data_IF_048998998862
#
_entry.id   IF_048998998862
#
_cell.length_a   1.000
_cell.length_b   1.000
_cell.length_c   1.000
_cell.angle_alpha   90.00
_cell.angle_beta   90.00
_cell.angle_gamma   90.00
#
_symmetry.space_group_name_H-M   'P 1'
#
loop_
_entity.id
_entity.type
_entity.pdbx_description
1 polymer ?
#
# COMPACT_ATOMS: atom_id res chain seq x y z
N UNK A 1 -2.33 -23.81 38.31
CA UNK A 1 -3.25 -23.45 37.62
C UNK A 1 -2.99 -21.75 36.78
N UNK A 2 -2.01 -22.11 35.68
CA UNK A 2 -1.45 -22.02 35.02
C UNK A 2 -1.79 -20.61 33.84
N UNK A 3 -0.71 -20.02 33.62
CA UNK A 3 -0.80 -18.59 32.72
C UNK A 3 -0.73 -19.28 31.36
N UNK A 4 -1.89 -18.82 30.72
CA UNK A 4 -1.15 -18.94 29.41
C UNK A 4 -2.26 -18.11 28.63
N UNK A 5 -1.41 -16.30 28.40
CA UNK A 5 -2.28 -15.40 27.56
C UNK A 5 -1.57 -14.52 27.24
N UNK A 6 -0.28 -14.25 27.48
CA UNK A 6 0.77 -12.96 27.34
C UNK A 6 2.12 -12.75 26.00
N UNK A 7 1.95 -14.07 25.90
CA UNK A 7 2.88 -14.44 24.13
C UNK A 7 2.44 -13.58 23.12
N UNK A 8 0.85 -13.40 23.14
CA UNK A 8 0.20 -13.21 21.74
C UNK A 8 0.10 -11.56 20.99
N UNK A 9 0.20 -10.69 22.22
CA UNK A 9 -0.37 -9.43 22.35
C UNK A 9 1.31 -8.80 22.04
N UNK A 10 2.61 -9.47 22.48
CA UNK A 10 3.68 -8.84 22.13
C UNK A 10 4.66 -9.61 20.98
N UNK A 11 3.85 -10.36 20.07
CA UNK A 11 4.33 -10.83 19.11
C UNK A 11 3.37 -9.62 17.80
N UNK A 12 2.30 -9.11 18.24
CA UNK A 12 1.81 -8.24 17.10
C UNK A 12 1.84 -6.55 18.07
N UNK A 13 2.60 -6.40 18.77
CA UNK A 13 3.07 -5.16 19.07
C UNK A 13 4.73 -5.32 18.26
N UNK A 14 5.62 -6.29 18.26
CA UNK A 14 6.24 -6.29 17.41
C UNK A 14 6.41 -6.29 16.12
N UNK A 15 5.56 -6.71 15.99
CA UNK A 15 5.18 -7.32 13.93
C UNK A 15 4.57 -5.66 13.75
N UNK A 16 3.91 -4.85 14.07
CA UNK A 16 3.55 -3.72 14.08
C UNK A 16 5.05 -2.52 13.97
N UNK A 17 5.51 -2.96 14.67
CA UNK A 17 7.07 -1.73 14.39
C UNK A 17 8.03 -1.89 14.06
N UNK A 18 7.87 -3.50 13.31
CA UNK A 18 8.49 -3.70 12.51
C UNK A 18 8.41 -3.33 10.87
N UNK A 19 6.90 -3.11 10.96
CA UNK A 19 6.20 -2.71 9.46
C UNK A 19 6.51 -1.27 9.24
N UNK A 20 6.81 -0.08 9.68
CA UNK A 20 6.62 0.67 9.61
C UNK A 20 8.39 1.38 9.38
N UNK A 21 9.00 0.52 9.79
CA UNK A 21 10.98 0.92 9.22
C UNK A 21 11.52 -0.05 8.12
N UNK A 22 10.79 -0.98 8.03
CA UNK A 22 11.27 -1.68 6.56
C UNK A 22 11.01 -1.48 4.84
N UNK A 23 11.75 -1.18 4.35
CA UNK A 23 11.10 -1.15 2.74
C UNK A 23 10.83 -1.99 2.03
N UNK A 24 10.36 -1.78 1.17
CA UNK A 24 9.27 -3.14 0.55
C UNK A 24 10.55 -4.29 -0.61
N UNK A 25 11.84 -3.73 0.06
CA UNK A 25 13.29 -4.71 -0.87
C UNK A 25 13.32 -4.98 0.44
N UNK A 26 13.73 -4.17 0.99
CA UNK A 26 14.16 -5.06 3.00
C UNK A 26 13.54 -6.46 3.20
N UNK A 27 11.91 -5.85 2.95
CA UNK A 27 10.42 -6.83 3.16
C UNK A 27 10.81 -8.04 2.45
N UNK A 28 11.19 -8.16 0.64
CA UNK A 28 11.10 -8.92 -0.28
C UNK A 28 12.95 -9.93 0.11
N UNK A 29 13.83 -9.06 0.40
CA UNK A 29 14.95 -9.65 0.80
C UNK A 29 14.84 -10.94 2.11
N UNK A 30 13.69 -10.72 2.92
CA UNK A 30 13.72 -11.39 4.26
C UNK A 30 12.73 -12.38 4.09
N UNK A 31 11.43 -11.88 2.74
CA UNK A 31 10.82 -13.22 2.58
C UNK A 31 11.06 -14.32 1.55
N UNK A 32 12.19 -13.95 1.27
CA UNK A 32 13.04 -14.86 0.36
C UNK A 32 13.84 -15.53 1.38
N UNK A 33 14.44 -15.53 2.37
CA UNK A 33 15.09 -16.29 3.02
C UNK A 33 14.09 -17.10 4.22
N UNK A 34 12.96 -17.10 4.18
CA UNK A 34 12.09 -17.81 4.89
C UNK A 34 11.06 -17.02 5.97
N UNK A 35 11.79 -15.87 6.11
CA UNK A 35 10.91 -15.18 7.32
C UNK A 35 9.74 -15.29 7.49
N UNK A 36 9.02 -16.20 8.21
CA UNK A 36 7.08 -16.24 7.80
C UNK A 36 6.47 -14.34 8.68
N UNK A 37 7.53 -13.79 9.46
CA UNK A 37 7.17 -12.65 9.60
C UNK A 37 7.46 -11.80 9.15
N UNK A 38 7.90 -11.78 8.04
CA UNK A 38 7.88 -10.92 6.91
C UNK A 38 6.78 -10.94 5.96
N UNK A 39 7.14 -12.47 5.12
CA UNK A 39 5.60 -13.20 4.67
C UNK A 39 4.33 -12.64 5.16
N UNK A 40 4.41 -12.27 6.67
CA UNK A 40 2.34 -11.73 6.98
C UNK A 40 2.64 -10.36 6.68
N UNK A 41 3.64 -9.37 6.86
CA UNK A 41 3.89 -8.39 6.16
C UNK A 41 3.67 -7.48 5.23
N UNK A 42 4.20 -8.54 4.64
CA UNK A 42 4.27 -8.48 2.80
C UNK A 42 2.83 -8.84 2.35
N UNK A 43 2.04 -9.37 2.74
CA UNK A 43 0.77 -9.17 2.62
C UNK A 43 -0.13 -8.15 3.16
N UNK A 44 -0.05 -7.76 4.29
CA UNK A 44 -0.57 -7.03 4.75
C UNK A 44 -0.55 -5.73 3.87
N UNK A 45 0.94 -5.37 4.20
CA UNK A 45 1.60 -3.44 3.29
C UNK A 45 0.65 -4.15 1.49
N UNK A 46 0.72 -5.18 0.63
CA UNK A 46 0.16 -5.12 -0.36
C UNK A 46 -1.42 -5.58 -0.65
N UNK A 47 -2.08 -6.16 0.52
CA UNK A 47 -3.54 -6.36 0.62
C UNK A 47 -4.28 -5.53 -0.11
N UNK A 48 -4.04 -4.04 0.38
CA UNK A 48 -5.28 -3.12 -0.34
C UNK A 48 -4.99 -2.83 -1.62
N UNK A 49 -3.51 -3.01 -2.51
CA UNK A 49 -3.02 -2.27 -3.23
C UNK A 49 -3.70 -3.55 -4.23
N UNK A 50 -3.65 -4.67 -4.20
CA UNK A 50 -4.29 -5.66 -4.96
C UNK A 50 -5.21 -6.15 -5.09
N UNK A 51 -6.12 -6.10 -4.17
CA UNK A 51 -7.52 -5.78 -3.76
C UNK A 51 -8.24 -4.75 -4.56
N UNK A 52 -7.73 -3.63 -4.27
CA UNK A 52 -7.99 -2.12 -5.29
C UNK A 52 -7.67 -2.40 -7.12
N UNK A 53 -7.16 -3.09 -7.07
CA UNK A 53 -6.43 -3.24 -8.92
C UNK A 53 -7.88 -4.22 -8.72
N UNK A 54 -7.88 -5.07 -8.25
CA UNK A 54 -9.28 -6.02 -8.87
C UNK A 54 -10.84 -5.33 -8.56
N UNK A 55 -11.11 -4.66 -7.96
CA UNK A 55 -12.05 -4.37 -7.65
C UNK A 55 -12.16 -2.82 -8.25
N UNK A 56 -11.13 -2.02 -8.05
CA UNK A 56 -11.68 -0.39 -8.91
C UNK A 56 -11.46 -0.91 -10.44
N UNK A 57 -10.00 -1.30 -10.55
CA UNK A 57 -9.89 -1.17 -12.42
C UNK A 57 -10.42 -2.23 -13.00
N UNK A 58 -10.42 -3.27 -12.32
CA UNK A 58 -11.18 -4.84 -13.25
C UNK A 58 -12.47 -5.02 -12.78
N UNK A 59 -13.29 -4.06 -12.26
CA UNK A 59 -14.51 -3.93 -11.33
C UNK A 59 -15.18 -5.52 -11.12
N UNK A 60 -14.35 -6.66 -10.49
CA UNK A 60 -14.87 -7.81 -10.60
C UNK A 60 -15.68 -8.01 -9.32
N UNK A 61 -16.39 -8.88 -9.73
CA UNK A 61 -16.93 -8.84 -8.11
C UNK A 61 -16.40 -9.26 -6.99
N UNK A 62 -17.23 -9.15 -6.18
CA UNK A 62 -16.26 -9.57 -4.93
C UNK A 62 -15.87 -10.89 -4.63
N UNK A 63 -16.42 -11.72 -4.51
CA UNK A 63 -16.04 -13.39 -4.68
C UNK A 63 -14.82 -13.80 -5.99
N UNK A 64 -15.07 -13.26 -7.04
CA UNK A 64 -13.75 -13.36 -8.21
C UNK A 64 -12.83 -12.38 -7.24
N UNK A 65 -12.73 -11.24 -6.71
CA UNK A 65 -11.88 -10.49 -6.62
C UNK A 65 -11.02 -11.56 -5.24
N UNK A 66 -12.03 -11.87 -4.11
CA UNK A 66 -11.05 -12.91 -3.06
C UNK A 66 -10.62 -14.10 -4.27
N UNK A 67 -11.20 -14.66 -4.73
CA UNK A 67 -10.09 -15.66 -5.90
C UNK A 67 -8.92 -15.35 -6.39
N UNK A 68 -8.77 -14.11 -6.66
CA UNK A 68 -8.05 -13.57 -7.32
C UNK A 68 -7.07 -12.91 -6.81
N UNK A 69 -7.15 -12.17 -5.55
CA UNK A 69 -6.45 -12.05 -4.30
C UNK A 69 -5.61 -13.08 -3.61
N UNK A 70 -6.43 -14.12 -3.57
CA UNK A 70 -5.87 -15.41 -3.05
C UNK A 70 -4.51 -16.36 -3.70
N UNK A 71 -5.08 -16.22 -5.02
CA UNK A 71 -4.18 -16.28 -6.29
C UNK A 71 -2.65 -15.75 -6.66
N UNK A 72 -2.90 -14.45 -6.63
CA UNK A 72 -1.81 -13.60 -6.38
C UNK A 72 -0.51 -13.59 -5.38
N UNK A 73 -1.16 -14.13 -4.27
CA UNK A 73 -0.77 -14.29 -2.92
C UNK A 73 0.10 -15.66 -3.10
N UNK A 74 -0.49 -16.43 -3.58
CA UNK A 74 0.07 -17.60 -3.64
C UNK A 74 1.31 -17.68 -4.95
N UNK A 75 1.05 -16.61 -6.20
CA UNK A 75 2.18 -16.85 -7.10
C UNK A 75 2.94 -15.71 -6.77
N UNK A 76 2.89 -15.02 -5.78
CA UNK A 76 4.09 -14.28 -5.06
C UNK A 76 4.74 -15.15 -4.57
N UNK A 77 4.49 -16.29 -3.57
CA UNK A 77 4.87 -16.99 -2.73
C UNK A 77 6.24 -17.63 -3.93
N UNK A 78 5.30 -18.78 -4.78
CA UNK A 78 6.06 -19.35 -5.49
C UNK A 78 7.16 -18.63 -6.43
N UNK A 79 6.99 -17.42 -6.72
CA UNK A 79 7.83 -16.77 -7.66
C UNK A 79 8.70 -15.72 -6.91
N UNK A 80 8.56 -15.29 -6.28
CA UNK A 80 9.48 -14.24 -5.48
C UNK A 80 10.65 -14.20 -5.79
N UNK A 81 11.16 -15.29 -6.09
CA UNK A 81 13.08 -16.06 -6.69
C UNK A 81 13.18 -14.95 -8.20
N UNK A 82 12.13 -15.04 -8.44
CA UNK A 82 12.45 -14.50 -9.92
C UNK A 82 12.35 -13.22 -10.15
N UNK A 83 12.20 -12.57 -8.95
CA UNK A 83 11.86 -11.38 -9.43
C UNK A 83 13.88 -10.71 -8.96
N UNK A 84 13.85 -10.26 -9.90
CA UNK A 84 15.35 -9.55 -10.15
C UNK A 84 15.53 -8.47 -9.44
N UNK A 85 15.06 -7.63 -9.11
CA UNK A 85 15.04 -6.02 -8.24
C UNK A 85 13.92 -6.14 -7.26
N UNK A 86 14.62 -6.45 -5.94
CA UNK A 86 13.67 -6.63 -5.03
C UNK A 86 13.08 -4.58 -4.91
N UNK A 87 13.60 -3.46 -5.22
CA UNK A 87 12.72 -2.31 -5.22
C UNK A 87 11.58 -2.63 -6.25
N UNK A 88 11.43 -3.43 -7.44
CA UNK A 88 10.24 -3.35 -8.74
C UNK A 88 9.12 -4.31 -8.08
N UNK A 89 9.33 -4.61 -6.77
CA UNK A 89 8.32 -5.73 -5.86
C UNK A 89 6.86 -4.66 -6.42
N UNK A 90 6.72 -3.39 -6.23
CA UNK A 90 5.53 -2.70 -6.29
C UNK A 90 4.73 -3.12 -7.88
N UNK A 91 5.38 -3.16 -8.82
CA UNK A 91 5.14 -2.79 -10.12
C UNK A 91 4.90 -4.40 -10.92
N UNK A 92 6.14 -5.13 -10.18
CA UNK A 92 5.84 -6.29 -10.50
C UNK A 92 4.59 -7.21 -9.93
N UNK A 93 4.30 -6.98 -8.51
CA UNK A 93 2.99 -8.00 -7.73
C UNK A 93 1.56 -7.08 -8.62
N UNK A 94 1.56 -5.55 -9.04
CA UNK A 94 0.59 -4.43 -9.82
C UNK A 94 0.58 -5.40 -11.26
N UNK A 95 1.56 -5.90 -12.00
CA UNK A 95 1.17 -6.77 -13.45
C UNK A 95 1.23 -8.07 -13.20
N UNK A 96 1.40 -8.52 -11.98
CA UNK A 96 0.79 -10.53 -11.75
C UNK A 96 -0.17 -9.87 -11.53
N UNK A 97 -1.22 -9.33 -10.30
CA UNK A 97 -2.37 -8.71 -10.26
C UNK A 97 -3.71 -8.50 -11.55
N UNK A 98 -2.76 -8.11 -12.49
CA UNK A 98 -3.65 -7.70 -13.70
C UNK A 98 -3.68 -8.72 -14.17
N UNK A 99 -2.79 -9.63 -14.75
CA UNK A 99 -2.73 -10.83 -15.25
C UNK A 99 -3.84 -11.97 -14.92
N UNK A 100 -3.79 -11.88 -13.72
CA UNK A 100 -4.73 -12.82 -12.93
C UNK A 100 -6.25 -12.36 -13.19
N UNK A 101 -6.27 -10.91 -12.88
CA UNK A 101 -7.81 -10.23 -13.21
C UNK A 101 -8.50 -10.99 -14.44
N UNK A 102 -7.02 -10.68 -15.73
CA UNK A 102 -7.67 -10.77 -17.02
C UNK A 102 -7.83 -12.30 -16.97
N UNK A 103 -7.01 -13.38 -16.76
CA UNK A 103 -7.35 -14.33 -17.01
C UNK A 103 -9.01 -15.08 -16.34
N UNK A 104 -8.94 -14.33 -15.12
CA UNK A 104 -10.47 -14.85 -14.45
C UNK A 104 -11.59 -14.47 -15.23
N UNK A 105 -11.70 -12.80 -15.88
CA UNK A 105 -12.78 -12.21 -16.90
C UNK A 105 -12.82 -13.61 -18.35
N UNK A 106 -11.70 -13.81 -18.65
CA UNK A 106 -11.74 -14.56 -19.51
C UNK A 106 -12.60 -16.06 -19.19
N UNK A 107 -12.30 -16.73 -18.18
CA UNK A 107 -12.18 -17.83 -17.37
C UNK A 107 -14.12 -17.63 -17.68
N UNK A 108 -14.62 -16.49 -17.06
CA UNK A 108 -16.05 -15.95 -16.31
C UNK A 108 -17.09 -15.59 -17.81
N UNK A 109 -16.60 -15.06 -18.87
CA UNK A 109 -17.02 -14.28 -20.19
C UNK A 109 -17.62 -16.14 -20.81
N UNK A 110 -17.05 -16.66 -20.40
CA UNK A 110 -17.35 -17.69 -21.27
C UNK A 110 -18.62 -18.35 -20.87
N UNK A 111 -19.25 -17.98 -19.44
CA UNK A 111 -20.51 -18.19 -18.67
C UNK A 111 -21.48 -17.12 -18.73
N UNK A 112 -21.79 -16.00 -18.58
CA UNK A 112 -22.50 -14.97 -19.05
C UNK A 112 -21.12 -13.97 -20.02
N UNK A 113 -21.67 -13.38 -20.94
CA UNK A 113 -21.52 -11.84 -21.50
C UNK A 113 -21.47 -10.54 -20.54
N UNK A 114 -20.30 -10.34 -19.69
CA UNK A 114 -20.55 -9.58 -18.88
C UNK A 114 -20.11 -7.88 -19.27
N UNK A 115 -20.48 -6.71 -18.98
CA UNK A 115 -19.84 -5.69 -19.45
C UNK A 115 -17.90 -6.04 -19.21
N UNK A 116 -17.18 -6.26 -19.56
CA UNK A 116 -15.87 -6.47 -19.50
C UNK A 116 -15.25 -4.95 -19.69
N UNK A 117 -14.97 -4.36 -18.65
CA UNK A 117 -14.00 -3.13 -18.69
C UNK A 117 -12.88 -3.32 -19.50
N UNK A 118 -13.07 -2.65 -20.36
CA UNK A 118 -12.06 -2.65 -21.60
C UNK A 118 -10.50 -2.54 -21.02
N UNK A 119 -9.46 -3.74 -21.90
CA UNK A 119 -8.45 -3.73 -21.02
C UNK A 119 -7.38 -1.90 -20.79
N UNK A 120 -7.75 -0.89 -21.69
CA UNK A 120 -7.15 0.25 -21.82
C UNK A 120 -7.80 0.92 -20.56
N UNK A 121 -9.12 1.07 -20.20
CA UNK A 121 -9.54 1.59 -19.33
C UNK A 121 -9.18 1.02 -17.69
N UNK A 122 -8.84 -0.04 -17.83
CA UNK A 122 -8.47 -0.85 -16.65
C UNK A 122 -6.49 -0.22 -16.21
N UNK A 123 -5.99 -0.16 -17.25
CA UNK A 123 -4.42 0.30 -17.46
C UNK A 123 -4.19 1.95 -16.87
N UNK A 124 -4.82 2.43 -17.29
CA UNK A 124 -5.65 4.15 -16.62
C UNK A 124 -5.39 3.86 -15.41
N UNK A 125 -6.44 3.13 -14.83
CA UNK A 125 -7.21 2.82 -13.40
C UNK A 125 -6.09 2.50 -12.78
N UNK A 126 -5.46 1.54 -13.12
CA UNK A 126 -3.64 0.91 -12.66
C UNK A 126 -2.82 1.98 -12.06
N UNK A 127 -2.86 3.06 -12.96
CA UNK A 127 -1.50 4.45 -13.42
C UNK A 127 -2.12 5.23 -12.02
N UNK A 128 -3.85 5.22 -12.15
CA UNK A 128 -4.33 6.12 -10.49
C UNK A 128 -3.76 5.51 -9.54
N UNK A 129 -4.16 4.30 -9.33
CA UNK A 129 -3.71 3.33 -8.27
C UNK A 129 -2.59 3.54 -7.77
N UNK A 130 -1.36 2.90 -8.80
CA UNK A 130 -0.10 2.97 -8.26
C UNK A 130 0.41 4.74 -7.68
N UNK A 131 0.06 5.49 -8.07
CA UNK A 131 -0.03 7.23 -7.82
C UNK A 131 -0.78 7.47 -6.46
N UNK A 132 -1.68 7.20 -6.42
CA UNK A 132 -3.08 7.10 -5.03
C UNK A 132 -2.08 6.48 -4.07
N UNK A 133 -1.09 5.16 -3.84
CA UNK A 133 -0.64 4.17 -3.21
C UNK A 133 0.96 5.12 -2.87
N UNK A 134 1.61 5.57 -4.06
CA UNK A 134 2.70 6.45 -3.48
C UNK A 134 2.48 7.44 -2.79
N UNK A 135 1.21 8.05 -2.58
CA UNK A 135 0.83 9.01 -1.92
C UNK A 135 0.58 8.78 -0.48
N UNK A 136 0.06 7.28 -0.56
CA UNK A 136 -0.68 7.25 1.02
C UNK A 136 0.88 6.38 1.37
N UNK A 137 1.52 6.29 1.12
CA UNK A 137 2.87 6.03 1.49
C UNK A 137 3.91 7.25 2.16
N UNK A 138 4.00 7.83 1.22
CA UNK A 138 4.48 9.19 1.43
C UNK A 138 3.70 10.12 3.19
N UNK A 139 2.28 9.69 2.95
CA UNK A 139 2.04 10.13 4.12
C UNK A 139 1.81 9.31 5.45
N UNK A 140 1.85 8.22 5.35
CA UNK A 140 2.44 7.05 6.52
C UNK A 140 3.62 7.25 7.11
N UNK A 141 4.53 7.26 5.79
CA UNK A 141 6.04 8.29 6.84
C UNK A 141 6.07 9.65 7.16
N UNK A 142 5.07 10.03 7.10
CA UNK A 142 5.23 11.64 8.01
C UNK A 142 5.07 11.37 9.73
N UNK A 143 5.69 12.51 10.16
CA UNK A 143 5.87 11.74 11.41
C UNK A 143 3.90 12.48 11.97
N UNK A 144 3.26 11.52 12.86
CA UNK A 144 2.47 11.24 13.53
C UNK A 144 1.14 12.75 13.67
N UNK A 145 2.58 14.02 14.13
CA UNK A 145 1.89 15.06 14.37
C UNK A 145 1.40 15.62 12.61
N UNK A 146 2.17 15.48 11.81
CA UNK A 146 1.89 15.63 10.14
C UNK A 146 0.93 14.94 9.90
N UNK A 147 0.92 13.76 10.30
CA UNK A 147 -0.71 12.85 9.75
C UNK A 147 -1.52 13.60 10.09
N UNK A 148 -1.94 13.76 11.54
CA UNK A 148 -3.26 14.21 12.21
C UNK A 148 -3.55 15.27 11.95
N UNK A 149 -2.40 16.55 11.25
CA UNK A 149 -3.26 18.02 10.98
C UNK A 149 -3.56 17.76 9.03
N UNK A 150 -2.77 17.21 8.32
CA UNK A 150 -2.91 16.53 7.23
C UNK A 150 -4.76 16.19 6.68
N UNK A 151 -4.64 14.68 7.78
CA UNK A 151 -5.65 14.37 7.79
C UNK A 151 -7.20 15.59 8.25
N UNK A 152 -7.17 15.66 9.36
CA UNK A 152 -8.21 16.86 9.70
C UNK A 152 -8.42 18.23 8.64
N UNK A 153 -7.80 18.53 8.15
CA UNK A 153 -7.55 19.87 6.98
C UNK A 153 -8.08 19.25 5.84
N UNK A 154 -7.68 18.10 5.03
CA UNK A 154 -7.58 17.42 3.60
C UNK A 154 -8.76 16.87 4.07
N UNK A 155 -9.21 15.55 5.05
CA UNK A 155 -9.74 14.84 5.04
C UNK A 155 -11.12 15.15 5.45
N UNK A 156 -10.89 15.63 6.71
CA UNK A 156 -12.19 16.10 7.39
C UNK A 156 -12.50 17.84 7.02
N UNK A 157 -11.67 18.54 6.52
CA UNK A 157 -12.32 19.27 5.96
C UNK A 157 -12.34 20.38 7.21
N UNK A 158 -12.23 20.59 8.19
CA UNK A 158 -12.07 21.33 9.73
C UNK A 158 -10.87 22.85 9.18
N UNK A 159 -11.67 23.47 10.02
CA UNK A 159 -11.09 24.57 9.57
C UNK A 159 -9.94 24.86 10.31
N UNK A 160 -9.12 25.82 10.49
CA UNK A 160 -7.81 26.50 10.92
C UNK A 160 -8.16 26.69 12.62
N UNK A 161 -9.53 27.01 13.18
CA UNK A 161 -9.61 27.50 14.17
C UNK A 161 -10.07 26.01 14.97
N UNK A 162 -10.59 25.16 14.18
CA UNK A 162 -11.34 23.77 14.34
C UNK A 162 -10.27 22.49 15.20
N UNK A 163 -8.68 22.88 14.38
CA UNK A 163 -7.66 21.93 14.47
C UNK A 163 -6.68 22.68 15.37
N UNK A 164 -6.49 24.06 15.32
CA UNK A 164 -6.26 24.61 16.48
C UNK A 164 -6.52 24.50 18.14
N UNK A 165 -8.23 24.59 18.12
CA UNK A 165 -8.44 24.00 19.40
C UNK A 165 -8.27 22.93 19.55
N UNK A 166 -8.12 21.47 18.66
CA UNK A 166 -8.31 20.09 19.07
C UNK A 166 -6.90 19.72 19.10
N UNK A 167 -5.78 20.46 18.75
CA UNK A 167 -4.23 20.16 19.29
C UNK A 167 -3.85 21.11 20.19
N UNK A 168 -4.51 22.05 20.80
CA UNK A 168 -3.95 23.04 21.78
C UNK A 168 -3.22 23.95 21.17
N UNK A 169 -3.18 24.42 20.09
CA UNK A 169 -2.17 24.82 19.32
C UNK A 169 -3.00 26.18 18.76
N UNK A 170 -2.24 27.64 18.89
CA UNK A 170 -3.03 28.92 17.84
C UNK A 170 -3.25 28.31 16.50
N UNK A 171 -4.52 28.88 15.94
CA UNK A 171 -5.21 29.04 14.87
C UNK A 171 -3.72 29.38 13.79
N UNK A 172 -3.49 30.38 13.85
CA UNK A 172 -2.71 31.31 12.96
C UNK A 172 -1.13 30.27 13.06
N UNK A 173 -0.76 29.42 14.01
CA UNK A 173 0.21 28.23 13.71
C UNK A 173 0.14 27.34 12.76
N UNK A 174 -1.22 26.86 12.62
CA UNK A 174 -2.02 25.75 12.07
C UNK A 174 -1.60 25.79 10.72
N UNK A 175 -1.49 26.41 9.78
CA UNK A 175 -1.15 27.34 8.51
C UNK A 175 -0.29 26.80 7.93
N UNK A 176 1.28 27.39 9.18
CA UNK A 176 2.72 27.24 8.75
C UNK A 176 3.04 26.01 8.81
N UNK A 177 2.41 25.16 10.13
CA UNK A 177 2.57 23.48 10.12
C UNK A 177 1.96 22.67 9.59
N UNK A 178 1.22 23.09 8.49
CA UNK A 178 0.29 22.45 7.52
C UNK A 178 1.74 22.69 6.24
N UNK A 179 1.70 23.82 5.83
CA UNK A 179 2.83 24.44 4.98
C UNK A 179 3.98 23.61 5.08
N UNK A 180 4.93 23.21 6.29
CA UNK A 180 5.79 22.09 6.48
C UNK A 180 5.63 20.66 6.90
N UNK A 181 4.53 20.21 6.81
CA UNK A 181 4.39 19.04 6.44
C UNK A 181 3.74 18.83 5.30
N UNK A 182 3.18 19.26 4.55
CA UNK A 182 3.44 19.59 2.69
C UNK A 182 4.16 19.43 2.38
N UNK A 183 5.75 20.32 2.78
CA UNK A 183 6.78 20.01 2.20
C UNK A 183 7.25 18.71 2.49
N UNK A 184 7.57 18.26 3.79
CA UNK A 184 8.47 16.82 4.04
C UNK A 184 7.39 15.92 3.44
N UNK A 185 5.35 15.83 2.60
CA UNK A 185 5.38 14.44 2.13
C UNK A 185 5.95 15.02 0.80
N UNK A 186 6.07 15.85 0.24
CA UNK A 186 6.91 15.91 -1.14
C UNK A 186 8.31 15.05 -0.86
N UNK A 187 8.99 15.47 0.05
CA UNK A 187 10.04 14.95 0.35
C UNK A 187 10.24 13.65 0.16
N UNK A 188 9.14 12.69 0.91
CA UNK A 188 9.13 11.59 1.18
C UNK A 188 8.52 11.10 -0.79
N UNK A 189 7.53 11.54 -0.68
CA UNK A 189 7.31 11.64 -2.46
C UNK A 189 8.66 11.50 -3.11
N UNK A 190 8.73 12.24 -3.17
CA UNK A 190 10.41 12.42 -4.39
C UNK A 190 11.65 11.21 -3.82
N UNK A 191 11.90 10.80 -2.84
CA UNK A 191 12.52 9.78 -2.76
C UNK A 191 11.94 8.20 -2.60
N UNK A 192 10.52 8.46 -2.89
CA UNK A 192 10.03 7.07 -3.03
C UNK A 192 9.87 7.02 -4.77
N UNK A 193 9.15 7.78 -5.76
CA UNK A 193 9.13 7.86 -6.97
C UNK A 193 10.54 7.90 -7.60
N UNK A 194 11.92 8.50 -6.83
CA UNK A 194 13.31 8.48 -7.67
C UNK A 194 14.12 7.60 -6.81
N UNK A 195 14.10 6.74 -6.16
CA UNK A 195 15.33 6.17 -5.28
C UNK A 195 16.72 6.99 -6.16
N UNK A 196 17.48 7.19 -5.55
CA UNK A 196 18.32 8.03 -6.32
C UNK A 196 19.48 6.63 -6.71
N UNK A 197 19.13 7.12 -8.38
CA UNK A 197 19.97 6.07 -9.66
C UNK A 197 21.27 6.24 -8.86
N UNK A 198 22.10 5.02 -8.73
CA UNK A 198 23.28 5.22 -8.00
C UNK A 198 24.43 5.78 -9.44
N UNK A 199 24.45 6.82 -9.29
CA UNK A 199 25.96 7.61 -10.22
C UNK A 199 26.84 6.68 -10.79
N UNK A 200 26.74 6.22 -12.01
CA UNK A 200 27.54 5.78 -12.90
C UNK A 200 28.72 6.22 -12.91
N UNK A 201 29.87 6.03 -12.64
CA UNK A 201 31.19 6.66 -12.73
C UNK A 201 31.76 5.03 -13.57
#
# INVERSE_FOLDING_TARGET
METAGDDGEAAAVGAAALSSDLSDAQLVARCRTGDEGAWRLLVERFSRYVYAICVQAFRLPEPDAEDVFQEVFARVYEKLDTLRDDDAFRPWVGQLTRRCCIDRMRTGSREEPADAVPEAAADDVLGELEQAYDVHEALAALPENCQEILDRFFARDESYRTIGDALELPAGTIASRISRCLTKLRENWEETEYPARPENR
#
